data_IF_557040399459
#
_entry.id   IF_557040399459
#
_cell.length_a   1.000
_cell.length_b   1.000
_cell.length_c   1.000
_cell.angle_alpha   90.00
_cell.angle_beta   90.00
_cell.angle_gamma   90.00
#
_symmetry.space_group_name_H-M   'P 1'
#
loop_
_entity.id
_entity.type
_entity.pdbx_description
1 polymer ?
#
# COMPACT_ATOMS: atom_id res chain seq x y z
N UNK A 1 17.09 10.10 1.49
CA UNK A 1 16.79 11.66 2.50
C UNK A 1 15.82 11.96 2.33
N UNK A 2 15.16 12.16 3.46
CA UNK A 2 13.60 12.09 3.60
C UNK A 2 13.86 13.59 3.91
N UNK A 3 12.92 14.67 3.21
CA UNK A 3 12.21 15.52 3.87
C UNK A 3 10.80 16.13 4.09
N UNK A 4 10.85 17.50 4.36
CA UNK A 4 9.50 18.11 4.43
C UNK A 4 9.47 18.44 2.97
N UNK A 5 9.37 18.77 1.79
CA UNK A 5 9.90 18.80 0.70
C UNK A 5 9.39 17.46 -0.32
N UNK A 6 9.75 16.55 0.24
CA UNK A 6 9.94 15.20 -0.38
C UNK A 6 11.30 13.98 -0.25
N UNK A 7 11.72 13.48 -0.87
CA UNK A 7 12.87 12.68 -0.88
C UNK A 7 13.98 12.61 -2.11
N UNK A 8 15.16 12.63 -1.69
CA UNK A 8 16.01 12.60 -2.24
C UNK A 8 16.76 10.92 -2.07
N UNK A 9 17.46 10.76 -3.09
CA UNK A 9 17.54 9.21 -3.44
C UNK A 9 18.68 9.02 -4.93
N UNK A 10 19.28 7.88 -4.91
CA UNK A 10 19.98 8.06 -5.91
C UNK A 10 19.45 6.66 -7.31
N UNK A 11 19.46 6.76 -8.31
CA UNK A 11 19.03 5.98 -9.48
C UNK A 11 19.74 5.11 -8.85
N UNK A 12 19.34 3.43 -8.78
CA UNK A 12 20.24 1.99 -9.07
C UNK A 12 21.14 1.51 -9.67
N UNK A 13 20.60 2.10 -11.37
CA UNK A 13 21.16 1.73 -12.66
C UNK A 13 22.62 2.91 -12.86
N UNK A 14 22.39 3.92 -12.47
CA UNK A 14 23.41 4.84 -12.82
C UNK A 14 24.11 5.57 -11.42
N UNK A 15 23.70 5.69 -10.86
CA UNK A 15 23.93 6.79 -9.51
C UNK A 15 23.55 8.11 -9.42
N UNK A 16 22.69 8.44 -10.44
CA UNK A 16 22.24 9.95 -10.46
C UNK A 16 21.14 10.55 -9.22
N UNK A 17 21.51 11.61 -8.73
CA UNK A 17 20.35 12.17 -7.92
C UNK A 17 18.93 12.23 -8.64
N UNK A 18 17.97 11.84 -7.83
CA UNK A 18 16.52 11.87 -8.20
C UNK A 18 16.07 12.74 -6.76
N UNK A 19 15.31 13.79 -7.51
CA UNK A 19 14.37 14.05 -6.18
C UNK A 19 12.44 13.79 -6.47
N UNK A 20 12.14 13.60 -5.60
CA UNK A 20 10.67 13.50 -5.88
C UNK A 20 9.58 13.58 -5.25
N UNK A 21 8.77 14.01 -4.88
CA UNK A 21 7.71 14.68 -3.77
C UNK A 21 6.43 14.92 -4.43
N UNK A 22 5.77 14.92 -3.48
CA UNK A 22 3.93 14.56 -3.94
C UNK A 22 3.57 14.91 -5.46
N UNK A 23 4.13 16.49 -5.73
CA UNK A 23 3.78 16.96 -6.78
C UNK A 23 4.26 16.34 -7.90
N UNK A 24 5.50 15.83 -8.23
CA UNK A 24 6.34 14.86 -8.89
C UNK A 24 5.81 13.79 -9.04
N UNK A 25 5.20 12.62 -8.20
CA UNK A 25 4.91 11.92 -7.69
C UNK A 25 3.13 11.93 -8.52
N UNK A 26 2.43 12.56 -8.47
CA UNK A 26 1.01 13.32 -8.95
C UNK A 26 1.74 13.30 -10.58
N UNK A 27 2.34 14.03 -11.13
CA UNK A 27 2.72 14.61 -12.13
C UNK A 27 3.08 13.01 -12.80
N UNK A 28 3.67 12.22 -12.28
CA UNK A 28 4.68 11.26 -13.00
C UNK A 28 3.67 9.83 -13.36
N UNK A 29 2.32 9.87 -11.93
CA UNK A 29 0.74 9.24 -12.50
C UNK A 29 0.36 9.49 -13.52
N UNK A 30 0.01 10.73 -13.35
CA UNK A 30 -0.91 11.55 -14.41
C UNK A 30 -0.37 11.34 -16.21
N UNK A 31 1.09 11.36 -15.89
CA UNK A 31 1.83 11.25 -17.62
C UNK A 31 1.21 9.52 -17.82
N UNK A 32 1.57 8.72 -16.97
CA UNK A 32 1.34 7.15 -17.17
C UNK A 32 0.32 6.45 -17.40
N UNK A 33 -0.58 7.44 -17.09
CA UNK A 33 -2.49 7.41 -17.84
C UNK A 33 -2.87 6.20 -16.25
N UNK A 34 -2.65 6.11 -15.61
CA UNK A 34 -3.07 5.49 -14.45
C UNK A 34 -4.30 5.66 -13.91
N UNK A 35 -5.29 5.09 -14.45
CA UNK A 35 -6.89 5.07 -13.32
C UNK A 35 -7.07 5.44 -12.12
N UNK A 36 -6.25 4.87 -11.14
CA UNK A 36 -6.14 5.13 -9.92
C UNK A 36 -4.76 5.60 -9.46
N UNK A 37 -4.36 6.55 -8.99
CA UNK A 37 -3.14 7.61 -8.56
C UNK A 37 -3.44 6.97 -6.70
N UNK A 38 -1.43 6.42 -6.53
CA UNK A 38 -1.80 6.73 -4.96
C UNK A 38 -0.74 7.78 -4.08
N UNK A 39 -1.74 8.36 -3.36
CA UNK A 39 -0.70 9.43 -2.54
C UNK A 39 0.34 9.30 -2.45
N UNK A 40 1.50 9.94 -2.32
CA UNK A 40 2.80 9.99 -2.22
C UNK A 40 2.60 9.79 -0.66
N UNK A 41 3.56 9.14 0.22
CA UNK A 41 3.77 8.64 1.50
C UNK A 41 4.85 8.74 1.75
N UNK A 42 5.15 8.53 3.41
CA UNK A 42 6.54 7.43 4.00
C UNK A 42 5.88 6.69 4.79
N UNK A 43 6.39 5.15 4.50
CA UNK A 43 6.28 4.02 5.01
C UNK A 43 7.28 3.76 6.02
N UNK A 44 6.99 3.62 7.25
CA UNK A 44 8.26 3.47 8.10
C UNK A 44 8.42 2.32 8.32
N UNK A 45 9.94 1.55 8.76
CA UNK A 45 9.83 0.36 9.23
C UNK A 45 8.28 -0.29 10.57
N UNK A 46 8.19 -1.96 10.31
CA UNK A 46 6.84 -1.66 11.03
C UNK A 46 7.26 -1.81 12.08
N UNK A 47 8.30 -2.18 13.12
CA UNK A 47 9.08 -1.58 14.42
C UNK A 47 9.16 -0.71 14.67
N UNK A 48 8.97 0.43 14.09
CA UNK A 48 9.05 1.57 14.32
C UNK A 48 8.76 2.60 15.85
N UNK A 49 9.41 3.14 16.38
CA UNK A 49 9.27 3.55 17.65
C UNK A 49 7.73 4.92 17.45
N UNK A 50 6.93 4.91 18.66
CA UNK A 50 6.23 5.48 18.18
C UNK A 50 6.39 7.23 17.87
N UNK A 51 7.72 7.53 18.49
CA UNK A 51 7.57 9.25 18.06
C UNK A 51 7.75 9.24 16.45
N UNK A 52 8.70 8.21 16.02
CA UNK A 52 8.97 8.23 14.60
C UNK A 52 7.51 8.06 13.93
N UNK A 53 6.59 7.03 14.02
CA UNK A 53 5.69 6.99 13.55
C UNK A 53 4.84 7.97 13.45
N UNK A 54 4.77 8.95 14.89
CA UNK A 54 3.86 9.60 14.68
C UNK A 54 4.57 10.74 13.55
N UNK A 55 5.51 11.48 13.55
CA UNK A 55 6.35 12.01 12.77
C UNK A 55 6.11 11.69 11.39
N UNK A 56 6.32 10.46 10.97
CA UNK A 56 5.92 10.20 9.53
C UNK A 56 4.64 9.86 9.36
N UNK A 57 3.91 10.03 10.04
CA UNK A 57 2.45 10.28 9.77
C UNK A 57 1.61 11.58 9.69
N UNK A 58 2.26 12.50 10.05
CA UNK A 58 1.87 13.96 10.18
C UNK A 58 2.85 14.43 8.96
N UNK A 59 3.92 13.88 8.27
CA UNK A 59 4.72 14.16 7.11
C UNK A 59 3.79 13.50 6.00
N UNK A 60 3.33 12.23 5.99
CA UNK A 60 2.56 11.68 5.22
C UNK A 60 1.06 12.16 5.11
N UNK A 61 0.56 12.86 5.86
CA UNK A 61 -0.91 13.56 6.13
C UNK A 61 -0.50 14.91 5.19
N UNK A 62 0.80 15.85 5.04
CA UNK A 62 0.94 17.43 5.05
C UNK A 62 1.16 16.79 3.07
N UNK A 63 2.10 15.66 3.09
CA UNK A 63 2.62 15.14 1.61
C UNK A 63 0.92 14.98 0.82
N UNK A 64 0.48 14.08 1.90
CA UNK A 64 -1.55 14.07 1.31
C UNK A 64 -2.20 15.28 0.28
N UNK A 65 -2.54 15.96 1.60
CA UNK A 65 -3.15 17.22 0.98
C UNK A 65 -2.07 17.88 -0.33
N UNK A 66 -0.81 17.96 -0.27
CA UNK A 66 0.01 18.20 -1.42
C UNK A 66 -0.69 17.83 -2.73
N UNK A 67 -0.90 16.07 -2.87
CA UNK A 67 -1.26 15.46 -3.35
C UNK A 67 -2.62 15.40 -4.27
N UNK A 68 -3.51 15.77 -3.52
CA UNK A 68 -4.83 16.25 -3.74
C UNK A 68 -4.53 17.47 -4.39
N UNK A 69 -4.11 19.06 -4.01
CA UNK A 69 -3.96 20.16 -4.25
C UNK A 69 -3.59 19.99 -6.12
N UNK A 70 -2.48 19.11 -6.21
CA UNK A 70 -1.79 18.95 -6.96
C UNK A 70 -2.65 18.33 -8.39
N UNK A 71 -3.30 17.17 -7.88
CA UNK A 71 -4.59 16.04 -8.91
C UNK A 71 -5.33 17.50 -9.22
N UNK A 72 -6.01 17.60 -8.06
CA UNK A 72 -7.53 18.17 -8.23
C UNK A 72 -7.17 19.97 -9.14
N UNK A 73 -5.86 20.29 -9.30
CA UNK A 73 -5.63 21.57 -10.11
C UNK A 73 -4.77 21.08 -11.48
N UNK A 74 -5.30 19.77 -11.65
CA UNK A 74 -4.37 19.41 -13.11
C UNK A 74 -5.57 18.91 -13.75
N UNK A 75 -5.60 19.43 -15.20
CA UNK A 75 -6.20 18.77 -16.14
C UNK A 75 -6.40 17.36 -16.70
N UNK A 76 -7.04 16.60 -16.58
CA UNK A 76 -6.98 15.11 -17.07
C UNK A 76 -6.43 15.21 -18.27
N UNK A 77 -5.03 14.08 -18.52
CA UNK A 77 -4.46 14.07 -19.81
C UNK A 77 -4.72 13.56 -20.66
N UNK A 78 -5.85 12.72 -20.46
CA UNK A 78 -6.63 11.70 -21.38
C UNK A 78 -7.61 11.57 -21.24
N UNK A 79 -8.40 12.60 -20.86
CA UNK A 79 -10.00 12.25 -21.22
C UNK A 79 -10.58 11.59 -20.24
N UNK A 80 -10.01 10.79 -19.08
CA UNK A 80 -10.60 10.61 -18.26
C UNK A 80 -9.77 11.20 -16.38
N UNK A 81 -11.34 11.25 -15.35
CA UNK A 81 -10.45 11.41 -14.39
C UNK A 81 -9.81 10.46 -13.91
N UNK A 82 -8.58 10.62 -12.89
CA UNK A 82 -7.79 9.93 -12.43
C UNK A 82 -7.95 9.97 -10.95
N UNK A 83 -8.70 8.52 -10.61
CA UNK A 83 -9.05 8.15 -8.53
C UNK A 83 -8.08 8.03 -7.77
N UNK A 84 -7.71 9.01 -7.19
CA UNK A 84 -6.95 9.40 -6.10
C UNK A 84 -7.08 8.40 -4.55
N UNK A 85 -6.40 7.54 -4.09
CA UNK A 85 -6.23 6.86 -3.20
C UNK A 85 -5.16 7.36 -2.17
N UNK A 86 -5.93 7.72 -0.91
CA UNK A 86 -5.34 8.51 -0.22
C UNK A 86 -4.86 6.83 1.02
N UNK A 87 -2.89 6.88 1.33
CA UNK A 87 -2.60 6.20 2.16
C UNK A 87 -2.83 5.93 3.84
N UNK A 88 -3.80 5.50 4.46
CA UNK A 88 -3.27 5.26 5.98
C UNK A 88 -1.98 4.67 6.38
N UNK A 89 -1.44 5.24 7.17
CA UNK A 89 -0.29 4.69 8.06
C UNK A 89 -0.39 4.96 9.07
N UNK A 90 0.54 4.46 9.79
CA UNK A 90 0.89 4.63 11.50
C UNK A 90 0.82 3.35 12.15
N UNK A 91 1.94 2.69 11.50
CA UNK A 91 2.77 0.92 11.85
C UNK A 91 1.77 0.27 12.28
N UNK A 92 1.77 0.10 13.63
CA UNK A 92 1.09 -1.21 14.64
C UNK A 92 0.00 -0.30 15.72
N UNK A 93 0.33 0.81 15.71
CA UNK A 93 -0.09 1.98 16.53
C UNK A 93 -1.64 2.39 16.31
N UNK A 94 -2.32 1.78 17.23
CA UNK A 94 -4.30 1.98 16.77
C UNK A 94 -4.52 3.52 17.06
N UNK A 95 -4.17 4.09 17.93
CA UNK A 95 -4.80 5.50 17.98
C UNK A 95 -4.13 6.51 16.77
N UNK A 96 -2.57 6.31 16.17
CA UNK A 96 -2.38 7.07 14.78
C UNK A 96 -2.76 6.12 13.46
N UNK A 97 -3.25 4.97 13.57
CA UNK A 97 -4.18 4.26 12.23
C UNK A 97 -5.95 4.93 12.48
N UNK A 98 -6.22 4.87 13.93
CA UNK A 98 -7.74 6.14 13.82
C UNK A 98 -7.38 7.62 13.29
N UNK A 99 -6.26 8.55 13.66
CA UNK A 99 -5.99 9.96 13.16
C UNK A 99 -5.73 9.46 11.95
N UNK A 100 -5.18 8.61 10.93
CA UNK A 100 -4.82 8.69 9.43
C UNK A 100 -6.07 8.13 8.39
N UNK A 101 -6.86 7.14 9.42
CA UNK A 101 -7.85 6.92 8.61
C UNK A 101 -9.04 8.17 8.60
N UNK A 102 -9.44 9.01 9.78
CA UNK A 102 -10.16 10.11 9.99
C UNK A 102 -10.03 11.34 8.99
N UNK A 103 -8.30 11.64 8.57
CA UNK A 103 -7.58 12.71 7.97
C UNK A 103 -7.98 12.33 6.55
N UNK A 104 -7.71 10.85 6.25
CA UNK A 104 -8.39 10.52 4.67
C UNK A 104 -9.27 10.50 4.50
N UNK A 105 -10.14 10.05 5.45
CA UNK A 105 -11.98 10.02 5.05
C UNK A 105 -12.34 11.60 4.84
N UNK A 106 -11.65 13.29 5.80
CA UNK A 106 -12.52 14.05 5.10
C UNK A 106 -12.12 14.96 4.19
N UNK A 107 -10.68 14.00 3.04
CA UNK A 107 -10.61 14.56 1.88
C UNK A 107 -11.32 13.64 0.99
N UNK A 108 -12.54 13.37 1.63
CA UNK A 108 -13.68 12.51 0.63
C UNK A 108 -12.93 11.79 -0.87
N UNK A 109 -12.18 11.05 -1.04
CA UNK A 109 -11.87 10.41 -2.09
C UNK A 109 -12.46 9.11 -2.59
N UNK A 110 -12.41 8.84 -3.81
CA UNK A 110 -13.01 7.84 -4.39
C UNK A 110 -12.22 6.16 -3.81
N UNK A 111 -11.68 6.24 -2.62
CA UNK A 111 -11.15 4.81 -2.54
C UNK A 111 -9.95 5.00 -1.70
N UNK A 112 -9.60 4.00 -0.68
CA UNK A 112 -8.87 4.44 0.51
C UNK A 112 -7.98 3.35 0.43
N UNK A 113 -6.46 3.01 0.78
CA UNK A 113 -5.52 2.46 0.97
C UNK A 113 -4.81 2.36 2.08
N UNK A 114 -4.91 1.02 2.53
CA UNK A 114 -4.09 0.25 4.05
C UNK A 114 -2.71 0.07 3.69
N UNK A 115 -1.59 1.41 3.98
CA UNK A 115 -0.60 0.62 4.00
C UNK A 115 0.66 0.72 5.36
N UNK A 116 1.68 0.48 5.02
CA UNK A 116 2.53 0.01 6.20
C UNK A 116 2.35 -0.90 7.28
N UNK A 117 1.47 -2.07 6.55
CA UNK A 117 1.09 -3.71 7.24
C UNK A 117 2.22 -4.92 6.12
N UNK A 118 2.53 -5.33 6.79
CA UNK A 118 3.30 -6.53 6.16
C UNK A 118 4.27 -6.30 6.17
N UNK A 119 4.79 -5.78 7.27
CA UNK A 119 6.11 -5.59 7.34
C UNK A 119 7.10 -5.73 8.46
N UNK A 120 7.11 -6.48 9.17
CA UNK A 120 7.72 -7.73 10.04
C UNK A 120 6.79 -8.20 11.50
N UNK A 121 5.43 -6.81 10.72
CA UNK A 121 4.47 -7.63 12.44
C UNK A 121 4.13 -9.15 12.03
N UNK A 122 2.95 -9.53 13.14
CA UNK A 122 2.65 -10.79 13.56
C UNK A 122 0.83 -10.55 12.89
N UNK A 123 1.08 -11.76 11.81
CA UNK A 123 -0.71 -11.50 11.20
C UNK A 123 -2.00 -11.12 11.94
N UNK A 124 -1.89 -10.99 13.24
CA UNK A 124 -3.40 -11.11 14.02
C UNK A 124 -2.85 -9.85 14.11
N UNK A 125 -2.08 -8.87 14.62
CA UNK A 125 -1.36 -8.01 14.59
C UNK A 125 -1.59 -6.74 13.09
N UNK A 126 -1.72 -7.55 12.04
CA UNK A 126 -2.31 -6.80 10.79
C UNK A 126 -3.60 -7.31 10.51
N UNK A 127 -4.32 -7.82 11.30
CA UNK A 127 -5.97 -8.11 11.15
C UNK A 127 -6.11 -6.74 11.98
N UNK A 128 -5.91 -7.23 13.16
CA UNK A 128 -6.20 -5.59 14.13
C UNK A 128 -6.07 -4.68 13.54
N UNK A 129 -5.07 -4.05 13.28
CA UNK A 129 -4.97 -2.51 12.27
C UNK A 129 -6.06 -2.93 11.38
N UNK A 130 -5.91 -3.57 10.38
CA UNK A 130 -7.20 -3.43 9.61
C UNK A 130 -8.40 -3.52 9.92
N UNK A 131 -8.80 -3.94 10.81
CA UNK A 131 -9.86 -3.94 11.27
C UNK A 131 -10.85 -2.37 12.23
N UNK A 132 -9.67 -1.58 12.72
CA UNK A 132 -9.45 -0.28 13.62
C UNK A 132 -9.84 0.73 12.17
N UNK A 133 -8.83 0.06 11.38
CA UNK A 133 -9.04 0.92 10.14
C UNK A 133 -10.45 0.91 9.36
N UNK A 134 -11.12 -0.46 9.10
CA UNK A 134 -12.59 -0.79 8.39
C UNK A 134 -13.45 0.10 9.13
N UNK A 135 -13.28 0.13 9.84
CA UNK A 135 -14.25 0.52 11.36
C UNK A 135 -14.46 2.38 10.74
N UNK A 136 -13.89 3.08 10.10
CA UNK A 136 -13.64 4.51 10.10
C UNK A 136 -13.75 4.96 8.54
N UNK A 137 -13.30 3.60 7.65
CA UNK A 137 -13.42 4.10 6.15
C UNK A 137 -14.73 3.33 5.93
N UNK A 138 -15.01 4.19 4.70
CA UNK A 138 -16.17 4.28 3.91
C UNK A 138 -16.31 2.76 3.61
N UNK A 139 -17.76 2.44 3.77
CA UNK A 139 -18.06 0.84 3.03
C UNK A 139 -18.53 0.89 2.07
N UNK A 140 -18.74 1.96 1.42
CA UNK A 140 -19.21 2.02 -0.27
C UNK A 140 -17.98 2.70 -1.12
N UNK A 141 -16.47 2.80 -0.54
CA UNK A 141 -15.70 2.87 -1.17
C UNK A 141 -14.59 1.76 -1.45
N UNK A 142 -14.10 1.71 -2.18
CA UNK A 142 -12.79 0.14 -2.44
C UNK A 142 -11.79 0.87 -1.11
N UNK A 143 -11.25 -0.30 -0.61
CA UNK A 143 -10.36 -0.66 0.30
C UNK A 143 -9.43 -1.26 0.28
N UNK A 144 -7.83 -0.76 -0.68
CA UNK A 144 -7.20 -1.39 -0.69
C UNK A 144 -5.84 -1.59 0.35
N UNK A 145 -5.50 -3.10 0.54
CA UNK A 145 -4.73 -3.35 1.43
C UNK A 145 -3.33 -3.59 0.46
N UNK A 146 -1.99 -2.79 0.92
CA UNK A 146 -1.35 -2.54 0.03
C UNK A 146 -0.23 -3.91 0.18
N UNK A 147 0.32 -4.78 -0.40
CA UNK A 147 1.69 -5.69 -0.38
C UNK A 147 0.99 -6.95 0.18
N UNK A 148 0.07 -7.27 0.16
CA UNK A 148 -0.54 -8.42 0.98
C UNK A 148 -1.17 -9.72 0.13
N UNK A 149 -1.49 -10.59 0.10
CA UNK A 149 -0.16 -11.27 0.68
C UNK A 149 -0.35 -12.98 0.75
N UNK A 150 -0.10 -13.78 1.61
CA UNK A 150 -0.36 -15.31 1.60
C UNK A 150 -2.02 -15.37 0.95
N UNK A 151 -2.57 -16.55 0.55
CA UNK A 151 -4.49 -17.41 0.26
C UNK A 151 -4.86 -16.70 1.56
N UNK A 152 -4.10 -17.22 2.34
CA UNK A 152 -4.57 -17.33 4.61
C UNK A 152 -5.02 -15.62 4.82
N UNK A 153 -3.96 -14.92 4.27
CA UNK A 153 -4.27 -13.29 4.69
C UNK A 153 -4.94 -12.59 4.05
N UNK A 154 -5.26 -13.19 2.31
CA UNK A 154 -6.32 -12.39 1.60
C UNK A 154 -7.80 -12.39 2.12
N UNK A 155 -7.76 -14.27 2.45
CA UNK A 155 -9.26 -14.53 2.74
C UNK A 155 -9.34 -13.78 4.05
N UNK A 156 -8.61 -13.74 4.99
CA UNK A 156 -8.99 -13.36 6.37
C UNK A 156 -9.08 -11.83 6.18
N UNK A 157 -8.49 -11.31 5.66
CA UNK A 157 -8.28 -9.16 5.15
C UNK A 157 -10.05 -9.30 4.10
N UNK A 158 -10.25 -10.01 3.07
CA UNK A 158 -11.48 -10.34 2.90
C UNK A 158 -13.04 -9.88 3.75
N UNK A 159 -12.60 -10.97 4.72
CA UNK A 159 -13.52 -11.56 5.86
C UNK A 159 -13.53 -9.92 6.77
N UNK A 160 -12.79 -8.98 6.56
CA UNK A 160 -12.45 -7.71 7.29
C UNK A 160 -13.00 -6.95 6.53
N UNK A 161 -13.53 -6.67 5.20
CA UNK A 161 -13.78 -5.72 4.13
C UNK A 161 -12.66 -5.21 3.67
N UNK A 162 -11.45 -5.78 3.20
CA UNK A 162 -10.56 -5.34 1.95
C UNK A 162 -11.49 -5.76 0.61
N UNK A 163 -11.29 -5.02 -0.22
CA UNK A 163 -11.57 -5.11 -1.79
C UNK A 163 -10.26 -5.61 -2.67
N UNK A 164 -9.04 -4.93 -2.25
CA UNK A 164 -8.39 -4.86 -3.59
C UNK A 164 -6.91 -5.55 -2.80
N UNK A 165 -5.78 -5.71 -3.17
CA UNK A 165 -4.64 -7.00 -2.86
C UNK A 165 -3.71 -6.17 -4.35
N UNK A 166 -2.28 -5.83 -3.90
CA UNK A 166 -1.06 -6.31 -4.80
C UNK A 166 -0.33 -7.16 -3.50
N UNK A 167 0.76 -7.97 -4.56
CA UNK A 167 1.48 -8.64 -4.10
C UNK A 167 2.42 -9.50 -4.74
N UNK A 168 3.83 -9.03 -4.47
CA UNK A 168 5.32 -9.80 -4.80
C UNK A 168 5.18 -11.25 -5.29
N UNK A 169 4.26 -12.19 -3.89
CA UNK A 169 5.01 -13.32 -3.27
C UNK A 169 4.29 -14.48 -4.74
N UNK A 170 3.36 -14.14 -5.16
CA UNK A 170 2.77 -15.34 -6.18
C UNK A 170 3.86 -15.30 -7.39
N UNK A 171 3.92 -14.17 -7.97
CA UNK A 171 5.04 -13.88 -9.02
C UNK A 171 7.03 -14.39 -8.54
N UNK A 172 7.47 -13.68 -7.66
CA UNK A 172 8.62 -14.35 -6.94
C UNK A 172 8.32 -16.10 -6.36
N UNK A 173 7.58 -16.54 -5.74
CA UNK A 173 7.13 -17.98 -5.48
C UNK A 173 7.28 -18.44 -6.67
N UNK A 174 5.95 -18.29 -7.89
CA UNK A 174 6.01 -19.13 -9.51
C UNK A 174 7.51 -19.37 -9.98
N UNK A 175 8.90 -18.07 -10.14
CA UNK A 175 9.93 -17.90 -10.08
C UNK A 175 10.82 -19.04 -10.12
N UNK A 176 10.49 -18.93 -8.43
CA UNK A 176 11.31 -20.56 -7.30
C UNK A 176 10.87 -21.65 -7.67
N UNK A 177 9.23 -21.84 -8.75
CA UNK A 177 9.00 -23.40 -8.40
C UNK A 177 8.24 -23.49 -7.24
N UNK A 178 7.53 -22.86 -6.05
CA UNK A 178 7.05 -22.77 -5.43
C UNK A 178 5.60 -22.55 -5.59
N UNK A 179 4.13 -23.22 -4.83
CA UNK A 179 3.12 -23.29 -5.52
C UNK A 179 2.46 -23.54 -4.26
N UNK A 180 1.20 -22.21 -3.99
CA UNK A 180 0.31 -22.86 -2.45
C UNK A 180 -0.94 -23.60 -3.58
N UNK A 181 -1.07 -24.32 -2.63
CA UNK A 181 -2.01 -25.77 -3.09
C UNK A 181 -2.98 -25.70 -1.35
N UNK A 182 -4.28 -26.34 -2.32
CA UNK A 182 -5.29 -26.78 -0.95
C UNK A 182 -4.90 -27.66 0.04
N UNK A 183 -3.71 -28.46 -0.31
CA UNK A 183 -3.00 -29.59 0.86
C UNK A 183 -1.57 -28.57 0.91
N UNK A 184 -1.33 -27.80 1.01
CA UNK A 184 -0.22 -27.06 2.09
C UNK A 184 0.60 -26.01 0.32
N UNK A 185 1.72 -25.86 1.12
CA UNK A 185 2.80 -25.37 0.15
C UNK A 185 3.68 -26.53 -0.61
N UNK A 186 3.56 -26.42 -1.89
CA UNK A 186 4.66 -27.19 -2.75
C UNK A 186 5.95 -26.70 -3.56
N UNK A 187 6.89 -27.68 -3.57
CA UNK A 187 7.74 -26.91 -4.20
C UNK A 187 8.41 -28.01 -5.66
N UNK A 188 7.63 -27.68 -6.77
CA UNK A 188 7.88 -28.50 -7.72
C UNK A 188 8.76 -28.73 -8.50
N UNK A 189 10.00 -28.04 -8.20
CA UNK A 189 11.67 -28.88 -8.18
C UNK A 189 12.02 -29.87 -7.28
N UNK A 190 10.64 -30.67 -6.09
CA UNK A 190 11.22 -31.73 -5.85
C UNK A 190 10.57 -32.58 -6.55
N UNK A 191 11.79 -34.02 -6.80
CA UNK A 191 11.34 -34.65 -7.58
C UNK A 191 10.45 -35.78 -7.17
N UNK A 192 9.81 -35.35 -6.20
CA UNK A 192 8.32 -36.37 -6.08
C UNK A 192 7.27 -36.16 -6.73
N UNK A 193 7.40 -34.91 -7.47
CA UNK A 193 6.35 -33.91 -8.31
C UNK A 193 6.71 -34.73 -9.50
N UNK A 194 7.57 -35.00 -9.89
CA UNK A 194 8.30 -35.05 -11.69
C UNK A 194 7.10 -35.92 -12.40
N UNK A 195 6.65 -37.24 -11.39
CA UNK A 195 5.41 -37.81 -12.18
C UNK A 195 4.15 -37.90 -11.44
N UNK A 196 3.79 -36.43 -11.41
CA UNK A 196 2.86 -36.11 -10.80
C UNK A 196 1.37 -35.34 -11.81
N UNK A 197 0.51 -36.77 -12.26
CA UNK A 197 -0.16 -36.02 -13.57
C UNK A 197 -1.84 -35.78 -12.57
N UNK A 198 -1.61 -35.52 -11.15
CA UNK A 198 -2.98 -35.21 -10.71
C UNK A 198 -3.55 -33.64 -11.27
N UNK A 199 -4.63 -33.65 -10.99
CA UNK A 199 -5.39 -32.19 -11.48
C UNK A 199 -5.62 -31.29 -9.70
#
# INVERSE_FOLDING_TARGET
KIKEEGVYFNAHIDGHKIFMGPEESMQIQSNLASTIAMAFDECPPGQSEYGYAKNSLELTQRWLERCVKRLDSTEPLYGYHQSLFPIVQGCTFRDLREKAAEHAVALDREGYAIGGLAVGEEAEVMYEMIQVVNRILPQDKPRYLMGVGTPENILEAISLGVDMFDCVMPTRNGRNGMLFTTEGVINIKNKKWEKDFSR
#
